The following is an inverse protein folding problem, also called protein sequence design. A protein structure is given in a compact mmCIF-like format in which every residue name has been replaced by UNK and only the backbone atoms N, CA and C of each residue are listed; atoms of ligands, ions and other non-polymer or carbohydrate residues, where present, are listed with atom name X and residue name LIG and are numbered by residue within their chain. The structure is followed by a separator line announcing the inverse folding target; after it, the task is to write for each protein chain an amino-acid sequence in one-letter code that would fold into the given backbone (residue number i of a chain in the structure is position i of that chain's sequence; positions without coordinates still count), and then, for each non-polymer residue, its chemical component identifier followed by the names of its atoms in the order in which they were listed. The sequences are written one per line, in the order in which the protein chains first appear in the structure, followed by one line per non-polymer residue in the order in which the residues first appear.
data_IF_748446027199
#
_entry.id   IF_748446027199
#
_cell.length_a   1.000
_cell.length_b   1.000
_cell.length_c   1.000
_cell.angle_alpha   90.00
_cell.angle_beta   90.00
_cell.angle_gamma   90.00
#
_symmetry.space_group_name_H-M   'P 1'
#
loop_
_entity.id
_entity.type
_entity.pdbx_description
1 polymer ?
#
# COMPACT_ATOMS: atom_id res chain seq x y z
N UNK A 1 7.24 -30.81 11.60
CA UNK A 1 7.90 -30.01 10.98
C UNK A 1 7.41 -28.51 11.95
N UNK A 2 6.99 -28.55 13.22
CA UNK A 2 5.39 -27.80 13.40
C UNK A 2 4.70 -27.71 14.69
N UNK A 3 6.42 -27.79 15.49
CA UNK A 3 6.90 -27.04 16.52
C UNK A 3 6.56 -25.45 16.99
N UNK A 4 5.47 -25.47 17.55
CA UNK A 4 5.20 -24.22 17.78
C UNK A 4 5.51 -23.44 19.57
N UNK A 5 6.02 -22.41 19.74
CA UNK A 5 5.91 -22.01 20.78
C UNK A 5 4.84 -21.80 21.84
N UNK A 6 4.21 -22.36 22.46
CA UNK A 6 3.53 -22.60 23.57
C UNK A 6 4.06 -22.37 25.11
N UNK A 7 2.91 -21.43 26.11
CA UNK A 7 3.10 -21.18 27.47
C UNK A 7 1.83 -21.99 27.94
N UNK A 8 1.98 -22.76 28.89
CA UNK A 8 0.90 -23.13 29.59
C UNK A 8 -0.45 -24.17 28.95
N UNK A 9 0.09 -24.68 27.23
CA UNK A 9 -0.72 -25.36 26.36
C UNK A 9 -1.10 -24.34 25.44
N UNK A 10 -1.24 -23.07 25.69
CA UNK A 10 -1.48 -21.88 24.79
C UNK A 10 -0.76 -21.38 23.84
N UNK A 11 -1.04 -21.24 22.74
CA UNK A 11 0.14 -20.26 21.33
C UNK A 11 0.64 -19.29 22.13
N UNK A 12 1.80 -18.80 22.13
CA UNK A 12 2.09 -17.74 22.46
C UNK A 12 2.02 -16.73 21.63
N UNK A 13 2.10 -16.79 20.28
CA UNK A 13 1.83 -15.82 19.07
C UNK A 13 0.55 -16.20 18.25
N UNK A 14 0.57 -16.07 16.82
CA UNK A 14 -0.97 -16.11 16.30
C UNK A 14 -1.91 -17.69 16.80
N UNK A 15 -2.78 -17.21 16.84
CA UNK A 15 -3.57 -18.33 16.85
C UNK A 15 -4.90 -17.93 16.44
N UNK A 16 -6.27 -19.02 16.01
CA UNK A 16 -7.28 -18.98 15.71
C UNK A 16 -8.38 -19.06 16.73
N UNK A 17 -9.29 -18.63 16.49
CA UNK A 17 -10.68 -18.55 17.12
C UNK A 17 -11.01 -20.79 17.40
N UNK A 18 -10.58 -21.14 16.13
CA UNK A 18 -10.61 -22.49 16.19
C UNK A 18 -9.73 -22.81 16.73
N UNK A 19 -9.91 -23.96 17.68
CA UNK A 19 -8.92 -24.49 18.10
C UNK A 19 -7.98 -25.92 17.65
N UNK A 20 -8.49 -26.09 16.12
CA UNK A 20 -8.12 -26.63 14.88
C UNK A 20 -7.61 -26.44 13.83
N UNK A 21 -7.50 -24.92 14.10
CA UNK A 21 -7.13 -24.34 12.37
C UNK A 21 -5.35 -23.46 12.73
N UNK A 22 -4.43 -24.00 12.58
CA UNK A 22 -3.08 -23.93 12.75
C UNK A 22 -2.15 -23.39 11.29
N UNK A 23 -3.03 -22.76 10.42
CA UNK A 23 -2.22 -22.40 8.96
C UNK A 23 -1.38 -21.22 9.56
N UNK A 24 -2.64 -20.42 10.42
CA UNK A 24 -1.88 -18.97 10.34
C UNK A 24 -0.52 -18.80 11.69
N UNK A 25 -0.50 -19.57 12.24
CA UNK A 25 0.36 -20.07 13.53
C UNK A 25 1.85 -20.73 13.02
N UNK A 26 1.53 -21.66 11.84
CA UNK A 26 2.37 -22.12 10.59
C UNK A 26 3.09 -21.01 9.84
N UNK A 27 2.63 -20.27 9.22
CA UNK A 27 2.03 -19.24 8.29
C UNK A 27 3.57 -18.26 8.85
N UNK A 28 3.34 -17.30 10.53
CA UNK A 28 4.10 -16.70 11.36
C UNK A 28 5.10 -17.29 11.36
N UNK A 29 5.04 -18.60 11.44
CA UNK A 29 6.59 -19.27 12.03
C UNK A 29 7.71 -19.22 10.85
N UNK A 30 7.11 -19.44 9.74
CA UNK A 30 8.01 -19.84 8.35
C UNK A 30 8.09 -18.22 8.53
N UNK A 31 7.47 -17.32 8.19
CA UNK A 31 8.01 -15.45 8.18
C UNK A 31 8.89 -15.24 9.50
N UNK A 32 8.51 -15.94 10.50
CA UNK A 32 9.91 -15.68 11.80
C UNK A 32 11.00 -16.19 11.36
N UNK A 33 11.36 -17.61 10.58
CA UNK A 33 12.13 -18.12 10.01
C UNK A 33 13.13 -17.49 8.72
N UNK A 34 12.22 -17.03 8.32
CA UNK A 34 12.77 -16.49 7.33
C UNK A 34 13.54 -15.44 7.73
N UNK A 35 12.93 -14.20 8.55
CA UNK A 35 13.94 -13.14 9.52
C UNK A 35 14.77 -13.63 11.08
N UNK A 36 14.72 -14.35 10.77
CA UNK A 36 15.57 -15.10 11.66
C UNK A 36 14.93 -15.41 13.45
N UNK A 37 14.01 -14.88 13.43
CA UNK A 37 13.44 -14.82 15.25
C UNK A 37 12.09 -14.33 14.76
N UNK A 38 11.16 -14.43 16.04
CA UNK A 38 9.67 -14.26 16.00
C UNK A 38 9.66 -12.66 16.64
N UNK A 39 11.12 -12.30 17.54
CA UNK A 39 10.88 -10.71 18.08
C UNK A 39 11.66 -9.82 16.98
N UNK A 40 12.11 -10.53 15.65
CA UNK A 40 12.50 -9.69 14.11
C UNK A 40 11.28 -9.19 13.68
N UNK A 41 9.92 -9.75 14.05
CA UNK A 41 8.70 -9.36 13.53
C UNK A 41 8.05 -7.98 13.94
N UNK A 42 8.69 -7.65 15.48
CA UNK A 42 8.03 -6.75 16.31
C UNK A 42 8.23 -5.47 15.67
N UNK A 43 7.30 -4.49 15.35
CA UNK A 43 7.56 -2.95 14.62
C UNK A 43 7.62 -2.83 13.50
N UNK A 44 6.94 -3.49 12.31
CA UNK A 44 6.61 -4.02 11.13
C UNK A 44 5.78 -2.90 10.57
N UNK A 45 5.76 -2.44 9.15
CA UNK A 45 4.68 -2.02 8.48
C UNK A 45 3.83 -3.09 7.78
N UNK A 46 2.43 -2.58 7.79
CA UNK A 46 1.65 -3.94 7.11
C UNK A 46 1.61 -4.33 5.75
N UNK A 47 2.02 -2.77 5.57
CA UNK A 47 2.38 -2.70 3.67
C UNK A 47 3.75 -3.65 3.45
N UNK A 48 4.48 -3.70 4.94
CA UNK A 48 5.47 -4.79 4.22
C UNK A 48 5.23 -6.68 4.17
N UNK A 49 4.48 -6.65 5.34
CA UNK A 49 4.04 -7.76 5.17
C UNK A 49 2.95 -8.44 4.16
N UNK A 50 2.24 -7.58 3.86
CA UNK A 50 1.23 -7.54 2.34
C UNK A 50 2.28 -7.74 1.25
N UNK A 51 3.17 -7.26 0.93
CA UNK A 51 4.04 -6.94 -0.21
C UNK A 51 4.75 -8.44 0.14
N UNK A 52 5.04 -9.19 0.96
CA UNK A 52 5.56 -10.52 1.51
C UNK A 52 4.92 -11.33 0.71
N UNK A 53 3.88 -11.48 1.48
CA UNK A 53 2.55 -12.09 1.20
C UNK A 53 1.99 -12.32 0.11
N UNK A 54 1.98 -11.65 -1.04
CA UNK A 54 0.86 -11.39 -2.19
C UNK A 54 2.01 -11.54 -3.52
N UNK A 55 3.22 -10.10 -3.33
CA UNK A 55 3.86 -9.74 -4.46
C UNK A 55 3.28 -8.43 -4.90
N UNK A 56 2.13 -8.26 -4.07
CA UNK A 56 1.38 -6.55 -4.60
C UNK A 56 2.74 -5.83 -4.82
N UNK A 57 2.08 -4.46 -4.98
CA UNK A 57 3.01 -2.86 -4.96
C UNK A 57 2.49 -2.97 -3.91
N UNK A 58 3.31 -1.49 -2.63
CA UNK A 58 2.64 -1.53 -1.41
C UNK A 58 2.54 0.25 -1.05
N UNK A 59 1.60 1.18 -1.07
CA UNK A 59 1.69 2.45 -0.84
C UNK A 59 1.16 2.58 0.79
N UNK A 60 1.95 3.39 1.39
CA UNK A 60 1.54 4.14 2.35
C UNK A 60 1.06 5.62 2.41
N UNK A 61 -0.11 6.12 2.85
CA UNK A 61 -0.70 7.14 2.69
C UNK A 61 -1.15 7.85 4.21
N UNK A 62 -0.25 9.12 4.60
CA UNK A 62 -0.57 9.64 5.52
C UNK A 62 -2.10 10.90 5.82
N UNK A 63 -3.20 9.71 6.49
CA UNK A 63 -4.23 10.51 6.17
C UNK A 63 -4.46 11.85 6.70
N UNK A 64 -3.67 12.21 7.77
CA UNK A 64 -3.50 13.85 8.23
C UNK A 64 -3.09 14.82 6.99
N UNK A 65 -3.10 14.29 5.67
CA UNK A 65 -2.20 14.99 4.91
C UNK A 65 -3.40 16.04 4.28
N UNK A 66 -3.01 17.43 3.75
CA UNK A 66 -4.45 18.11 3.64
C UNK A 66 -4.96 17.80 1.60
N UNK A 67 -4.52 16.99 0.81
CA UNK A 67 -4.50 16.70 -0.77
C UNK A 67 -5.44 15.42 -0.91
N UNK A 68 -5.72 14.83 -0.56
CA UNK A 68 -5.50 12.85 -1.01
C UNK A 68 -7.06 12.83 -0.67
N UNK A 69 -7.65 12.72 -2.24
CA UNK A 69 -8.41 12.22 -2.61
C UNK A 69 -8.84 10.47 -1.91
N UNK A 70 -9.14 10.40 -0.66
CA UNK A 70 -9.27 9.24 0.14
C UNK A 70 -9.89 8.43 -0.50
N UNK A 71 -11.31 9.02 -0.26
CA UNK A 71 -12.42 8.19 -0.34
C UNK A 71 -12.59 7.57 -2.04
N UNK A 72 -12.33 8.42 -2.75
CA UNK A 72 -12.39 8.01 -4.36
C UNK A 72 -10.48 6.78 -4.23
N UNK A 73 -9.48 7.01 -3.77
CA UNK A 73 -8.35 5.84 -3.42
C UNK A 73 -9.14 4.67 -2.89
N UNK A 74 -9.71 4.38 -2.20
CA UNK A 74 -10.42 3.34 -0.87
C UNK A 74 -11.32 2.72 -1.93
N UNK A 75 -12.26 3.27 -2.43
CA UNK A 75 -13.41 2.82 -2.99
C UNK A 75 -12.66 2.05 -4.81
N UNK A 76 -11.96 3.07 -5.14
CA UNK A 76 -11.70 2.43 -6.32
C UNK A 76 -10.40 1.06 -5.90
N UNK A 77 -9.61 1.33 -5.27
CA UNK A 77 -8.88 0.35 -4.41
C UNK A 77 -9.58 -1.31 -4.03
N UNK A 78 -10.54 -0.85 -3.84
CA UNK A 78 -11.59 -2.17 -3.23
C UNK A 78 -11.99 -2.75 -4.36
N UNK A 79 -12.70 -1.47 -5.44
CA UNK A 79 -13.10 -2.38 -6.50
C UNK A 79 -12.20 -3.07 -7.36
N UNK A 80 -10.64 -3.16 -6.99
CA UNK A 80 -9.68 -3.40 -7.96
C UNK A 80 -9.18 -4.49 -7.25
N UNK A 81 -9.80 -4.95 -5.56
CA UNK A 81 -8.89 -6.26 -4.81
C UNK A 81 -7.81 -6.04 -4.45
N UNK A 82 -7.62 -4.44 -4.31
CA UNK A 82 -6.69 -4.32 -3.23
C UNK A 82 -6.72 -4.56 -2.05
N UNK A 83 -5.41 -4.49 -0.90
CA UNK A 83 -5.88 -5.21 0.65
C UNK A 83 -5.42 -4.04 0.70
N UNK A 84 -6.07 -4.08 2.34
CA UNK A 84 -5.89 -2.15 2.70
C UNK A 84 -5.60 -2.64 4.68
N UNK A 85 -4.65 -1.85 5.12
CA UNK A 85 -4.73 -1.75 6.47
C UNK A 85 -4.44 -0.13 6.93
N UNK A 86 -4.90 0.08 7.64
CA UNK A 86 -4.28 0.79 8.34
C UNK A 86 -4.48 0.75 10.09
N UNK A 87 -3.76 2.00 11.24
CA UNK A 87 -3.38 1.92 12.25
C UNK A 87 -3.69 3.68 12.79
N UNK A 88 -3.26 3.64 13.67
CA UNK A 88 -3.65 4.75 14.80
C UNK A 88 -2.00 4.82 15.39
N UNK A 89 -1.80 5.97 14.94
CA UNK A 89 -0.13 6.42 15.52
C UNK A 89 -0.05 7.28 16.37
N UNK A 90 0.06 7.18 18.03
CA UNK A 90 0.57 8.40 18.67
C UNK A 90 2.42 8.37 18.77
N UNK A 91 2.45 9.88 19.00
CA UNK A 91 3.97 10.13 19.09
C UNK A 91 4.00 9.99 21.30
N UNK A 92 5.00 9.33 21.16
CA UNK A 92 5.29 9.04 22.50
C UNK A 92 4.95 10.09 23.97
N UNK A 93 5.16 11.96 23.09
CA UNK A 93 4.83 12.60 23.92
C UNK A 93 3.42 12.95 24.42
N UNK A 94 2.70 12.35 23.35
CA UNK A 94 0.97 12.14 23.93
C UNK A 94 0.30 11.30 24.79
N UNK A 95 1.18 10.43 25.38
CA UNK A 95 0.06 8.92 25.98
C UNK A 95 -0.08 9.33 27.14
N UNK A 96 -1.33 10.26 27.42
CA UNK A 96 -2.14 9.72 28.08
C UNK A 96 -3.71 9.77 27.38
N UNK A 97 -4.14 8.38 27.38
CA UNK A 97 -5.90 7.98 26.95
C UNK A 97 -5.48 7.39 25.55
N UNK A 98 -6.31 6.30 25.87
CA UNK A 98 -6.82 5.67 24.88
C UNK A 98 -7.67 6.14 23.73
N UNK A 99 -7.92 6.46 22.87
CA UNK A 99 -8.63 7.05 21.45
C UNK A 99 -10.46 6.26 22.33
N UNK A 100 -11.00 7.52 21.61
CA UNK A 100 -12.80 6.90 22.13
C UNK A 100 -13.20 5.78 21.41
N UNK A 101 -14.28 5.14 21.75
CA UNK A 101 -15.16 4.50 21.12
C UNK A 101 -14.55 3.40 21.01
N UNK A 102 -13.54 2.43 21.74
CA UNK A 102 -13.15 1.48 21.70
C UNK A 102 -11.73 0.84 20.89
N UNK A 103 -11.60 2.15 20.18
CA UNK A 103 -9.98 2.31 19.14
C UNK A 103 -9.02 1.96 20.27
N UNK A 104 -8.02 1.71 19.49
CA UNK A 104 -6.62 1.09 20.03
C UNK A 104 -5.54 2.04 19.79
N UNK A 105 -5.02 3.03 20.23
CA UNK A 105 -3.17 3.31 19.65
C UNK A 105 -2.26 2.39 19.77
N UNK A 106 -1.55 2.65 18.35
CA UNK A 106 -0.38 1.63 18.47
C UNK A 106 -0.95 0.03 17.67
N UNK A 107 -1.81 -0.02 17.17
CA UNK A 107 -2.38 -1.17 16.69
C UNK A 107 -2.69 -0.98 15.23
N UNK A 108 -2.96 -2.04 14.45
CA UNK A 108 -3.13 -2.05 13.51
C UNK A 108 -4.57 -2.64 13.15
N UNK A 109 -5.00 -2.22 12.39
CA UNK A 109 -7.15 -2.36 11.49
C UNK A 109 -6.24 -2.87 10.18
N UNK A 110 -7.69 -3.80 9.70
CA UNK A 110 -7.49 -3.63 8.23
C UNK A 110 -9.08 -3.14 8.13
N UNK A 111 -8.91 -2.94 6.72
CA UNK A 111 -10.24 -2.33 5.75
C UNK A 111 -10.92 -3.37 4.71
N UNK A 112 -12.07 -3.84 5.07
CA UNK A 112 -12.47 -5.01 4.55
C UNK A 112 -13.89 -4.35 3.77
N UNK A 113 -14.01 -3.22 3.95
CA UNK A 113 -15.50 -2.37 2.74
C UNK A 113 -15.82 -1.45 3.14
N UNK A 114 -16.01 -0.67 2.50
CA UNK A 114 -16.41 0.41 2.37
C UNK A 114 -18.02 0.65 1.23
N UNK A 115 -18.51 1.64 1.81
CA UNK A 115 -19.97 1.59 1.70
C UNK A 115 -20.63 3.31 1.45
N UNK A 116 -21.43 3.86 0.54
CA UNK A 116 -22.38 5.21 0.65
C UNK A 116 -23.53 4.46 1.24
N UNK A 117 -24.07 4.70 2.37
CA UNK A 117 -25.39 4.96 2.57
C UNK A 117 -26.28 5.46 2.83
N UNK A 118 -27.48 5.34 2.87
CA UNK A 118 -28.73 6.25 3.11
C UNK A 118 -29.01 6.27 4.25
N UNK A 119 -28.13 7.36 5.15
CA UNK A 119 -28.22 7.88 6.46
C UNK A 119 -29.65 8.21 6.95
N UNK A 120 -29.50 8.87 8.11
CA UNK A 120 -31.29 9.60 8.53
C UNK A 120 -31.40 10.75 8.06
N UNK A 121 -32.51 10.55 7.33
CA UNK A 121 -32.60 12.11 6.86
C UNK A 121 -32.56 11.76 4.99
N UNK A 122 -32.35 10.69 4.71
CA UNK A 122 -31.86 9.81 3.50
C UNK A 122 -30.45 10.94 2.98
N UNK A 123 -29.60 10.91 3.79
CA UNK A 123 -28.53 12.19 3.72
C UNK A 123 -27.65 11.12 3.36
N UNK A 124 -27.24 11.05 2.26
CA UNK A 124 -25.53 9.95 1.85
C UNK A 124 -24.53 10.01 2.59
N UNK A 125 -24.14 9.15 3.17
CA UNK A 125 -22.89 8.97 4.33
C UNK A 125 -22.11 7.64 3.98
N UNK A 126 -21.04 8.18 3.69
CA UNK A 126 -19.94 7.28 3.53
C UNK A 126 -19.10 6.52 4.80
N UNK A 127 -19.10 5.49 4.41
CA UNK A 127 -18.95 4.29 5.71
C UNK A 127 -17.92 4.06 5.40
N UNK A 128 -17.05 3.03 6.05
CA UNK A 128 -15.98 2.59 6.12
C UNK A 128 -15.73 1.19 6.70
N UNK A 129 -15.67 -0.12 6.90
CA UNK A 129 -15.45 -1.04 7.88
C UNK A 129 -13.94 -1.26 7.90
N UNK A 130 -14.06 -1.65 9.40
CA UNK A 130 -12.84 -1.67 9.49
C UNK A 130 -12.94 -3.26 10.58
N UNK A 131 -11.45 -4.09 10.55
CA UNK A 131 -11.61 -4.83 11.59
C UNK A 131 -10.38 -4.94 12.74
N UNK A 132 -10.40 -5.59 13.60
CA UNK A 132 -9.37 -5.42 14.57
C UNK A 132 -9.23 -6.92 14.68
N UNK A 133 -7.80 -7.38 14.38
CA UNK A 133 -7.41 -8.29 14.56
C UNK A 133 -7.19 -9.39 14.93
N UNK A 134 -7.48 -8.51 16.28
CA UNK A 134 -7.26 -9.35 18.06
C UNK A 134 -8.54 -10.30 17.98
N UNK A 135 -9.78 -9.71 17.51
CA UNK A 135 -11.07 -10.52 17.39
C UNK A 135 -11.40 -10.63 18.79
N UNK A 136 -10.86 -9.69 19.63
CA UNK A 136 -11.29 -9.23 21.05
C UNK A 136 -12.77 -8.28 21.37
N UNK A 137 -13.69 -8.11 22.26
CA UNK A 137 -14.77 -7.74 22.27
C UNK A 137 -14.64 -6.16 22.19
N UNK A 138 -13.37 -5.44 21.56
CA UNK A 138 -13.32 -4.31 21.56
C UNK A 138 -13.36 -3.56 20.01
N UNK A 139 -14.97 -3.97 19.54
CA UNK A 139 -14.97 -3.17 18.54
C UNK A 139 -15.67 -1.20 18.35
N UNK A 140 -15.12 -0.79 17.66
CA UNK A 140 -16.47 0.74 17.63
C UNK A 140 -17.38 0.41 17.99
N UNK A 141 -17.13 1.96 19.05
CA UNK A 141 -18.62 1.69 19.95
C UNK A 141 -19.53 3.28 19.27
N UNK A 142 -18.87 4.32 18.19
CA UNK A 142 -19.84 5.16 17.83
C UNK A 142 -20.69 4.97 17.08
N UNK A 143 -20.98 6.52 16.19
CA UNK A 143 -21.96 6.32 15.24
C UNK A 143 -21.65 4.87 14.02
N UNK A 144 -22.72 4.16 13.74
CA UNK A 144 -22.36 2.87 12.86
C UNK A 144 -21.87 2.62 13.50
N UNK A 145 -21.80 1.55 14.72
CA UNK A 145 -21.78 0.48 15.35
C UNK A 145 -22.67 -0.22 15.33
N UNK A 146 -22.44 -1.38 15.51
CA UNK A 146 -22.96 -2.68 15.51
C UNK A 146 -24.42 -2.43 16.05
N UNK A 147 -24.73 -1.65 17.21
CA UNK A 147 -25.44 -1.51 18.55
C UNK A 147 -25.82 0.12 18.22
N UNK A 148 -25.90 0.81 16.92
CA UNK A 148 -26.33 2.09 16.96
C UNK A 148 -27.84 2.12 15.73
N UNK A 149 -28.36 2.92 16.69
CA UNK A 149 -30.08 3.31 15.86
C UNK A 149 -29.53 3.55 14.37
N UNK A 150 -29.01 4.41 13.98
CA UNK A 150 -28.79 4.70 12.57
C UNK A 150 -28.79 3.95 12.01
N UNK A 151 -28.73 2.54 11.91
CA UNK A 151 -28.76 1.49 11.01
C UNK A 151 -30.39 1.93 10.75
N UNK A 152 -31.36 1.63 12.07
CA UNK A 152 -32.92 1.70 11.75
C UNK A 152 -33.15 2.48 10.13
N UNK A 153 -32.37 3.53 10.23
CA UNK A 153 -32.85 4.49 8.70
C UNK A 153 -32.39 3.60 7.57
N UNK A 154 -31.46 2.64 7.25
CA UNK A 154 -31.29 1.86 6.30
C UNK A 154 -32.18 1.03 5.26
N UNK A 155 -32.52 0.91 4.86
CA UNK A 155 -33.31 -0.13 3.97
C UNK A 155 -32.98 -1.68 4.34
N UNK A 156 -33.77 -2.27 4.61
CA UNK A 156 -33.15 -3.99 4.27
C UNK A 156 -32.40 -4.31 3.24
N UNK A 157 -32.69 -3.83 2.13
CA UNK A 157 -31.96 -4.48 0.65
C UNK A 157 -31.07 -3.65 1.18
N UNK A 158 -30.69 -2.72 1.52
CA UNK A 158 -29.11 -2.20 1.43
C UNK A 158 -28.09 -2.62 2.22
N UNK A 159 -28.88 -3.04 3.70
CA UNK A 159 -28.30 -4.51 4.45
C UNK A 159 -27.52 -5.35 3.89
N UNK A 160 -28.81 -6.22 3.13
CA UNK A 160 -28.24 -7.06 2.21
C UNK A 160 -27.33 -6.80 1.52
N UNK A 161 -27.58 -5.72 0.83
CA UNK A 161 -26.41 -5.76 0.05
C UNK A 161 -25.29 -5.51 0.47
N UNK A 162 -24.91 -4.87 1.44
CA UNK A 162 -23.58 -4.96 2.38
C UNK A 162 -23.00 -5.60 3.15
N UNK A 163 -23.94 -7.35 2.91
CA UNK A 163 -24.13 -8.05 3.89
C UNK A 163 -23.99 -7.47 5.58
N UNK A 164 -24.44 -7.08 5.44
CA UNK A 164 -24.27 -6.55 6.88
C UNK A 164 -24.83 -7.20 8.53
N UNK A 165 -23.28 -7.88 9.16
CA UNK A 165 -23.61 -8.45 10.33
C UNK A 165 -23.54 -7.76 11.19
N UNK A 166 -24.28 -8.10 12.19
CA UNK A 166 -24.09 -7.47 13.80
C UNK A 166 -23.53 -8.50 14.57
N UNK A 167 -22.51 -9.36 14.52
CA UNK A 167 -21.30 -10.63 14.84
C UNK A 167 -20.53 -9.67 15.64
N UNK A 168 -19.92 -10.38 17.31
CA UNK A 168 -18.59 -9.56 18.05
C UNK A 168 -17.66 -10.29 17.11
N UNK A 169 -16.94 -9.84 16.16
CA UNK A 169 -15.96 -10.73 15.47
C UNK A 169 -14.67 -9.88 15.06
N UNK A 170 -14.98 -8.73 15.80
CA UNK A 170 -13.70 -7.40 15.68
C UNK A 170 -14.19 -6.55 14.47
N UNK A 171 -15.10 -6.57 13.39
CA UNK A 171 -15.58 -5.91 12.48
C UNK A 171 -16.30 -4.91 12.94
N UNK A 172 -16.40 -3.98 12.18
CA UNK A 172 -17.31 -2.59 12.47
C UNK A 172 -17.15 -1.64 11.44
N UNK A 173 -18.45 -0.94 11.14
CA UNK A 173 -18.58 0.11 10.23
C UNK A 173 -18.47 1.65 11.16
N UNK A 174 -18.15 2.38 10.34
CA UNK A 174 -18.05 3.65 11.12
C UNK A 174 -17.72 4.88 10.03
N UNK A 175 -18.29 6.05 10.19
CA UNK A 175 -18.13 7.51 9.25
C UNK A 175 -16.84 7.46 8.82
N UNK A 176 -16.54 7.69 7.26
CA UNK A 176 -15.65 7.92 6.96
C UNK A 176 -14.60 9.35 7.74
N UNK A 177 -15.61 10.37 7.88
CA UNK A 177 -15.18 11.82 8.65
C UNK A 177 -14.46 11.32 9.77
N UNK A 178 -14.90 9.81 10.79
CA UNK A 178 -14.44 9.67 12.32
C UNK A 178 -13.27 8.83 11.59
N UNK A 179 -13.07 8.19 10.69
CA UNK A 179 -11.83 7.21 10.38
C UNK A 179 -10.74 8.32 9.99
N UNK A 180 -11.24 9.06 9.25
CA UNK A 180 -9.97 10.32 8.83
C UNK A 180 -9.35 11.50 9.83
N UNK A 181 -10.72 11.40 11.03
CA UNK A 181 -10.19 12.10 12.36
C UNK A 181 -9.41 11.21 13.19
N UNK A 182 -9.45 10.21 13.48
CA UNK A 182 -9.13 8.77 14.10
C UNK A 182 -7.80 8.39 14.07
N UNK A 183 -8.08 7.83 12.46
CA UNK A 183 -6.44 7.37 11.97
C UNK A 183 -5.52 8.13 11.37
N UNK A 184 -3.99 7.81 11.58
CA UNK A 184 -2.91 8.10 10.86
C UNK A 184 -2.19 7.75 9.72
N UNK A 185 -2.60 6.46 9.11
CA UNK A 185 -1.83 5.60 8.84
C UNK A 185 -3.35 5.05 7.57
N UNK A 186 -3.33 5.31 6.51
CA UNK A 186 -3.25 3.96 5.40
C UNK A 186 -2.82 3.23 4.88
N UNK A 187 -2.13 1.92 4.58
CA UNK A 187 -1.54 1.18 3.49
C UNK A 187 -2.60 0.41 3.08
N UNK A 188 -2.02 0.85 1.54
CA UNK A 188 -2.57 -0.16 0.60
C UNK A 188 -1.48 -1.34 0.13
N UNK A 189 -2.35 -2.11 -0.20
CA UNK A 189 -1.60 -3.33 -1.43
C UNK A 189 -2.21 -3.69 -2.77
N UNK A 190 -1.80 -2.92 -3.67
CA UNK A 190 -1.95 -3.35 -5.05
C UNK A 190 -1.84 -4.70 -5.93
N UNK A 191 -2.52 -5.62 -5.96
CA UNK A 191 -2.27 -7.15 -6.42
C UNK A 191 -2.07 -6.71 -7.79
N UNK A 192 -1.24 -7.33 -8.47
CA UNK A 192 -1.27 -7.96 -10.06
C UNK A 192 -2.57 -8.81 -10.22
N UNK A 193 -2.81 -8.20 -11.34
CA UNK A 193 -3.79 -8.79 -12.21
C UNK A 193 -3.86 -10.24 -12.41
N UNK A 194 -2.94 -10.54 -12.88
CA UNK A 194 -2.30 -11.66 -12.83
C UNK A 194 -2.14 -12.85 -11.96
N UNK A 195 -1.79 -12.26 -10.69
CA UNK A 195 -1.26 -13.33 -9.35
C UNK A 195 -3.64 -12.97 -9.55
N UNK A 196 -4.12 -12.56 -9.16
CA UNK A 196 -5.51 -12.29 -8.71
C UNK A 196 -6.43 -13.11 -10.03
N UNK A 197 -5.97 -13.24 -11.02
CA UNK A 197 -6.64 -14.16 -12.02
C UNK A 197 -6.20 -15.40 -11.65
N UNK A 198 -5.77 -16.35 -11.54
CA UNK A 198 -5.10 -17.26 -10.63
C UNK A 198 -5.77 -17.97 -9.04
N UNK A 199 -6.10 -16.40 -8.51
CA UNK A 199 -7.09 -16.63 -7.24
C UNK A 199 -8.33 -17.19 -7.68
N UNK A 200 -9.27 -15.85 -8.50
CA UNK A 200 -10.28 -16.20 -8.66
C UNK A 200 -10.34 -17.61 -9.67
N UNK A 201 -10.07 -17.99 -10.23
CA UNK A 201 -9.56 -19.35 -11.12
C UNK A 201 -10.42 -20.27 -10.27
N UNK A 202 -9.63 -20.21 -9.22
CA UNK A 202 -10.19 -21.42 -8.35
C UNK A 202 -11.54 -21.67 -7.06
N UNK A 203 -12.05 -19.94 -7.61
CA UNK A 203 -13.24 -19.77 -6.34
C UNK A 203 -14.42 -19.14 -7.37
N UNK A 204 -14.63 -18.00 -8.13
CA UNK A 204 -15.92 -17.67 -9.21
C UNK A 204 -15.13 -17.51 -10.40
N UNK A 205 -16.38 -17.52 -11.95
CA UNK A 205 -15.88 -17.08 -13.05
C UNK A 205 -15.70 -15.68 -12.67
N UNK A 206 -14.92 -14.97 -13.49
CA UNK A 206 -14.15 -14.00 -13.51
C UNK A 206 -15.01 -12.86 -13.79
N UNK A 207 -15.60 -12.24 -13.14
CA UNK A 207 -16.52 -10.75 -13.52
C UNK A 207 -16.09 -9.70 -15.27
N UNK A 208 -17.03 -9.76 -16.23
CA UNK A 208 -17.01 -9.00 -17.11
C UNK A 208 -16.54 -7.52 -16.94
N UNK A 209 -16.03 -7.28 -15.30
CA UNK A 209 -15.45 -5.73 -14.86
C UNK A 209 -14.15 -5.85 -15.51
N UNK A 210 -13.76 -5.12 -17.08
CA UNK A 210 -12.70 -4.58 -17.26
C UNK A 210 -11.69 -3.64 -16.59
N UNK A 211 -11.77 -3.21 -15.42
CA UNK A 211 -11.01 -2.46 -14.47
C UNK A 211 -10.32 -3.29 -13.72
N UNK A 212 -8.71 -3.29 -14.14
CA UNK A 212 -7.96 -4.01 -13.84
C UNK A 212 -6.36 -2.93 -13.84
N UNK A 213 -5.64 -3.36 -13.31
CA UNK A 213 -4.27 -2.03 -12.99
C UNK A 213 -3.53 -2.85 -14.20
N UNK A 214 -3.16 -1.60 -15.35
CA UNK A 214 -1.74 -2.05 -16.24
C UNK A 214 -0.50 -1.90 -15.12
N UNK A 215 -0.10 -3.24 -15.37
CA UNK A 215 1.36 -3.35 -14.30
C UNK A 215 2.72 -3.75 -15.65
N UNK A 216 3.60 -3.09 -15.05
CA UNK A 216 4.81 -3.09 -15.79
C UNK A 216 5.94 -3.70 -14.52
N UNK A 217 7.15 -4.45 -14.87
CA UNK A 217 8.42 -5.05 -13.51
C UNK A 217 9.32 -4.84 -14.07
N UNK A 218 10.25 -3.71 -14.02
CA UNK A 218 11.76 -3.93 -14.28
C UNK A 218 12.54 -4.60 -13.07
N UNK A 219 14.01 -5.09 -13.42
CA UNK A 219 15.29 -5.25 -12.70
C UNK A 219 16.24 -4.71 -12.61
N UNK A 220 16.78 -3.61 -11.93
CA UNK A 220 17.35 -2.98 -12.28
C UNK A 220 18.94 -3.66 -11.16
N UNK A 221 20.23 -2.72 -11.37
CA UNK A 221 21.54 -2.37 -10.61
C UNK A 221 22.14 -1.19 -10.55
N UNK A 222 22.14 -0.93 -9.18
CA UNK A 222 22.86 0.27 -9.31
C UNK A 222 24.27 -0.15 -8.95
N UNK A 223 25.06 -0.05 -9.54
CA UNK A 223 26.73 -0.65 -9.83
C UNK A 223 27.22 0.43 -9.51
N UNK A 224 28.65 0.28 -8.85
CA UNK A 224 29.73 1.49 -8.42
C UNK A 224 30.43 1.54 -9.40
N UNK A 225 30.68 3.10 -9.98
CA UNK A 225 31.11 3.33 -11.71
C UNK A 225 30.46 3.25 -12.65
N UNK A 226 29.68 2.33 -12.74
CA UNK A 226 28.86 2.21 -14.48
C UNK A 226 27.20 2.48 -13.75
N UNK A 227 26.78 2.13 -12.86
CA UNK A 227 24.87 3.07 -12.72
C UNK A 227 24.60 3.34 -11.70
N UNK A 228 25.59 3.22 -10.61
CA UNK A 228 25.38 3.88 -9.25
C UNK A 228 25.64 5.23 -9.31
N UNK A 229 24.26 6.33 -9.60
CA UNK A 229 25.28 7.34 -9.99
C UNK A 229 24.48 8.76 -9.19
N UNK A 230 23.95 8.46 -7.98
CA UNK A 230 23.11 9.22 -7.31
C UNK A 230 21.87 10.03 -7.55
N UNK A 231 21.77 11.04 -6.29
CA UNK A 231 20.61 11.61 -6.61
C UNK A 231 21.09 12.84 -8.00
N UNK A 232 20.15 14.05 -8.08
CA UNK A 232 20.37 14.93 -8.82
C UNK A 232 21.04 15.78 -8.59
N UNK A 233 21.77 15.61 -7.25
CA UNK A 233 22.87 16.58 -6.36
C UNK A 233 24.04 16.23 -7.09
N UNK A 234 24.30 14.92 -7.90
CA UNK A 234 25.58 14.60 -8.19
C UNK A 234 25.19 14.30 -10.37
N UNK A 235 24.81 15.71 -10.64
CA UNK A 235 24.32 15.88 -12.18
C UNK A 235 25.37 15.31 -13.31
N UNK A 236 26.58 15.45 -12.81
CA UNK A 236 27.86 14.57 -13.53
C UNK A 236 27.75 12.98 -13.86
N UNK A 237 26.98 12.50 -12.57
CA UNK A 237 26.98 10.91 -12.71
C UNK A 237 25.89 10.39 -12.58
N UNK A 238 24.44 11.29 -12.70
CA UNK A 238 22.86 11.02 -12.88
C UNK A 238 22.71 9.94 -13.83
N UNK A 239 23.41 10.74 -15.07
CA UNK A 239 23.00 10.38 -16.22
C UNK A 239 23.62 8.58 -16.01
N UNK A 240 24.33 8.18 -15.39
CA UNK A 240 24.10 6.88 -15.13
C UNK A 240 23.26 5.99 -14.63
N UNK A 241 22.44 6.65 -14.11
CA UNK A 241 21.42 5.67 -13.34
C UNK A 241 20.58 4.88 -14.78
N UNK A 242 19.69 3.93 -13.75
CA UNK A 242 19.26 3.36 -15.14
C UNK A 242 17.81 4.32 -15.37
N UNK A 243 17.35 3.88 -16.81
CA UNK A 243 16.22 5.04 -16.93
C UNK A 243 15.02 4.28 -18.17
N UNK A 244 13.83 4.37 -17.58
CA UNK A 244 13.27 3.50 -18.09
C UNK A 244 11.63 4.43 -18.80
N UNK A 245 11.60 4.35 -20.00
CA UNK A 245 10.69 4.70 -20.70
C UNK A 245 9.46 4.10 -20.94
N UNK A 246 8.37 4.64 -20.57
CA UNK A 246 6.90 4.52 -20.25
C UNK A 246 6.27 5.45 -21.05
N UNK A 247 4.87 5.17 -21.74
CA UNK A 247 4.47 5.31 -22.98
C UNK A 247 2.92 5.46 -22.57
N UNK A 248 2.32 6.12 -22.00
CA UNK A 248 0.27 6.37 -20.99
C UNK A 248 -0.32 6.92 -22.33
N UNK A 249 -1.23 6.06 -22.65
CA UNK A 249 -2.39 6.24 -23.48
C UNK A 249 -3.48 6.82 -22.24
N UNK A 250 -4.72 7.49 -23.09
CA UNK A 250 -5.96 7.98 -22.06
C UNK A 250 -6.15 6.66 -21.61
N UNK A 251 -6.46 7.01 -20.26
CA UNK A 251 -6.95 6.22 -19.16
C UNK A 251 -8.07 5.76 -19.60
N UNK A 252 -8.27 4.19 -19.37
CA UNK A 252 -9.49 3.67 -19.50
C UNK A 252 -10.88 4.16 -18.86
N UNK A 253 -10.88 5.30 -17.87
CA UNK A 253 -11.55 5.38 -17.54
C UNK A 253 -12.28 7.12 -17.50
N UNK A 254 -13.50 7.45 -17.14
CA UNK A 254 -14.18 8.80 -17.20
C UNK A 254 -13.75 9.47 -16.11
N UNK A 255 -12.17 10.07 -15.89
CA UNK A 255 -11.91 10.91 -15.11
C UNK A 255 -12.06 11.91 -15.48
N UNK A 256 -12.34 12.91 -15.05
CA UNK A 256 -13.22 14.26 -15.46
C UNK A 256 -12.19 15.07 -16.05
N UNK A 257 -10.59 14.76 -15.40
CA UNK A 257 -9.57 15.44 -15.80
C UNK A 257 -8.52 15.25 -16.45
N UNK A 258 -8.77 14.27 -17.55
CA UNK A 258 -8.37 13.56 -18.86
C UNK A 258 -6.71 13.09 -17.79
N UNK A 259 -6.69 12.53 -16.94
CA UNK A 259 -5.41 11.99 -16.59
C UNK A 259 -5.13 10.27 -16.12
N UNK A 260 -4.04 10.01 -16.32
CA UNK A 260 -4.04 8.60 -15.99
C UNK A 260 -3.22 8.87 -14.23
N UNK A 261 -3.93 7.70 -13.73
CA UNK A 261 -3.14 7.40 -12.12
C UNK A 261 -2.29 6.30 -12.85
N UNK A 262 -0.92 6.92 -11.92
CA UNK A 262 0.32 6.29 -11.79
C UNK A 262 0.81 5.80 -10.44
N UNK A 263 0.95 5.00 -10.30
CA UNK A 263 1.87 4.22 -9.17
C UNK A 263 3.09 3.54 -9.37
N UNK A 264 4.13 4.32 -8.84
CA UNK A 264 5.63 3.72 -8.97
C UNK A 264 6.05 3.75 -7.65
N UNK A 265 6.44 1.98 -7.70
CA UNK A 265 7.48 1.45 -6.68
C UNK A 265 9.15 1.56 -7.17
N UNK A 266 9.94 1.97 -6.00
CA UNK A 266 11.46 1.30 -6.05
C UNK A 266 11.46 0.38 -4.86
N UNK A 267 11.65 -0.53 -5.30
CA UNK A 267 12.06 -1.91 -3.48
C UNK A 267 13.62 -2.09 -4.19
N UNK A 268 14.34 -1.82 -3.28
CA UNK A 268 15.72 -2.70 -3.04
C UNK A 268 15.44 -4.09 -2.36
N UNK A 269 16.57 -4.99 -2.98
CA UNK A 269 16.11 -6.20 -2.43
C UNK A 269 17.29 -6.63 -1.84
N UNK A 270 17.26 -7.56 -1.06
CA UNK A 270 17.94 -8.37 -0.38
C UNK A 270 18.05 -7.94 0.70
N UNK A 271 18.04 -6.41 0.71
CA UNK A 271 18.63 -5.81 2.26
C UNK A 271 18.02 -6.73 3.82
N UNK A 272 17.03 -6.73 3.67
CA UNK A 272 16.10 -7.40 5.36
C UNK A 272 17.34 -8.16 5.60
N UNK A 273 17.31 -9.53 4.49
CA UNK A 273 18.08 -10.56 4.74
C UNK A 273 19.47 -10.06 5.78
N UNK A 274 20.14 -8.74 5.09
CA UNK A 274 21.58 -8.35 5.35
C UNK A 274 20.99 -7.69 6.69
N UNK A 275 20.53 -7.14 7.01
CA UNK A 275 20.40 -6.36 8.73
C UNK A 275 20.81 -7.25 10.06
N UNK A 276 21.34 -8.44 9.34
CA UNK A 276 21.60 -9.29 10.94
C UNK A 276 23.17 -9.10 10.59
N UNK A 277 23.62 -8.31 9.45
CA UNK A 277 25.02 -8.69 8.75
C UNK A 277 25.17 -7.04 9.43
N UNK A 278 24.46 -6.22 9.88
CA UNK A 278 24.44 -4.65 9.92
C UNK A 278 23.88 -3.96 8.46
N UNK A 279 23.69 -4.51 7.95
CA UNK A 279 23.60 -3.57 6.65
C UNK A 279 22.22 -3.08 6.63
N UNK A 280 22.24 -1.55 6.04
CA UNK A 280 21.07 -0.97 6.69
C UNK A 280 20.21 -0.58 4.86
N UNK A 281 19.13 -0.54 4.96
CA UNK A 281 18.48 0.07 3.58
C UNK A 281 19.20 1.85 2.95
N UNK A 282 19.23 1.65 1.90
CA UNK A 282 19.81 2.52 0.68
C UNK A 282 18.49 3.99 1.44
N UNK A 283 19.24 4.93 0.93
CA UNK A 283 18.22 6.31 0.44
C UNK A 283 18.00 6.05 -0.74
N UNK A 284 16.84 5.57 -1.24
CA UNK A 284 16.25 5.68 -2.89
C UNK A 284 15.77 6.22 -2.55
N UNK A 285 14.95 6.87 -4.45
CA UNK A 285 14.12 7.38 -4.60
C UNK A 285 14.27 7.30 -6.33
N UNK A 286 13.18 8.19 -7.13
CA UNK A 286 12.86 7.99 -8.18
C UNK A 286 12.62 9.17 -8.50
N UNK A 287 12.70 9.93 -9.93
CA UNK A 287 12.55 11.33 -10.44
C UNK A 287 11.58 10.49 -11.61
N UNK A 288 10.79 11.07 -12.53
CA UNK A 288 9.27 11.45 -13.29
C UNK A 288 9.76 12.07 -14.36
N UNK A 289 10.39 12.51 -15.38
CA UNK A 289 10.89 13.54 -16.31
C UNK A 289 9.35 13.10 -17.40
N UNK A 290 9.09 14.30 -18.34
CA UNK A 290 7.70 14.09 -19.32
C UNK A 290 9.13 15.03 -20.52
N UNK A 291 8.40 14.22 -21.73
CA UNK A 291 9.41 14.16 -23.07
C UNK A 291 8.69 13.96 -24.02
N UNK A 292 8.89 15.25 -25.02
CA UNK A 292 8.42 15.16 -26.02
C UNK A 292 8.97 13.42 -27.41
N UNK A 293 7.92 13.64 -27.88
CA UNK A 293 7.83 12.10 -28.91
C UNK A 293 9.53 12.41 -29.79
N UNK A 294 10.20 12.11 -29.19
CA UNK A 294 11.29 11.10 -30.57
C UNK A 294 12.99 11.19 -29.21
N UNK A 295 12.54 9.78 -28.60
CA UNK A 295 13.76 9.30 -27.59
C UNK A 295 14.20 7.94 -28.19
N UNK A 296 15.42 8.23 -29.32
CA UNK A 296 15.80 7.13 -29.60
C UNK A 296 17.46 6.64 -28.53
N UNK A 297 17.61 7.25 -27.87
CA UNK A 297 19.35 7.43 -27.02
C UNK A 297 18.21 7.86 -25.61
N UNK A 298 19.15 7.52 -24.53
CA UNK A 298 19.29 8.16 -23.37
C UNK A 298 19.39 8.96 -23.13
N UNK A 299 19.00 9.80 -22.13
CA UNK A 299 18.71 11.18 -21.71
C UNK A 299 20.43 11.29 -21.08
N UNK A 300 20.63 12.52 -21.47
CA UNK A 300 22.15 12.94 -21.14
C UNK A 300 21.96 14.09 -19.75
N UNK A 301 23.26 14.64 -19.26
CA UNK A 301 23.49 15.55 -18.58
C UNK A 301 23.01 16.80 -19.02
N UNK A 302 22.83 17.02 -20.40
CA UNK A 302 22.35 18.66 -20.98
C UNK A 302 20.82 18.39 -21.09
N UNK A 303 20.54 17.43 -21.28
CA UNK A 303 18.98 16.90 -20.69
C UNK A 303 18.67 17.45 -19.32
N UNK A 304 18.95 16.94 -18.00
CA UNK A 304 19.00 17.07 -16.95
C UNK A 304 19.56 18.33 -16.58
N UNK A 305 20.50 19.37 -17.16
CA UNK A 305 20.68 20.26 -16.67
C UNK A 305 19.60 21.74 -17.47
N UNK A 306 18.73 21.34 -18.40
CA UNK A 306 17.33 22.03 -18.73
C UNK A 306 16.41 21.77 -18.23
N UNK A 307 15.90 20.55 -17.48
CA UNK A 307 14.45 20.27 -17.48
C UNK A 307 14.75 19.56 -15.97
N UNK A 308 13.50 19.76 -15.05
CA UNK A 308 13.26 19.59 -13.98
C UNK A 308 11.97 18.17 -14.15
N UNK A 309 12.34 17.40 -13.11
CA UNK A 309 11.13 16.34 -13.19
C UNK A 309 10.25 16.61 -12.41
N UNK A 310 9.04 16.50 -13.19
CA UNK A 310 7.90 16.76 -13.32
C UNK A 310 7.10 15.98 -11.85
N UNK A 311 8.21 15.33 -11.09
CA UNK A 311 7.66 14.73 -9.97
C UNK A 311 9.22 14.13 -9.48
N UNK A 312 9.41 13.59 -7.95
CA UNK A 312 10.28 13.39 -7.47
C UNK A 312 9.88 12.44 -6.32
N UNK A 313 9.91 11.43 -6.38
CA UNK A 313 9.43 10.85 -4.52
C UNK A 313 10.58 10.91 -3.52
N UNK A 314 9.57 11.52 -2.52
CA UNK A 314 9.67 11.48 -1.03
C UNK A 314 9.27 10.40 0.09
N UNK A 315 10.18 9.86 0.73
CA UNK A 315 9.71 9.63 1.78
C UNK A 315 8.66 10.35 2.71
N UNK A 316 7.06 9.44 2.65
CA UNK A 316 6.05 9.57 3.31
C UNK A 316 6.34 9.83 5.28
N UNK A 317 7.26 8.77 5.13
CA UNK A 317 8.02 9.23 6.79
C UNK A 317 9.44 8.89 7.42
N UNK A 318 9.85 9.19 7.93
CA UNK A 318 11.29 9.35 8.29
C UNK A 318 12.01 8.00 8.24
N UNK A 319 12.64 7.16 7.45
CA UNK A 319 13.23 6.61 7.66
C UNK A 319 13.93 5.81 6.06
N UNK A 320 14.80 4.81 6.35
CA UNK A 320 15.50 4.07 4.89
C UNK A 320 13.97 3.22 4.76
N UNK A 321 13.04 3.21 3.96
CA UNK A 321 12.05 2.07 3.60
C UNK A 321 12.56 0.82 2.59
N UNK A 322 12.26 0.25 2.51
CA UNK A 322 12.85 -0.93 1.20
C UNK A 322 12.00 -0.76 0.33
N UNK A 323 11.03 -0.39 0.21
CA UNK A 323 10.18 0.88 -0.82
C UNK A 323 9.86 1.62 -0.60
N UNK A 324 10.31 2.71 -2.18
CA UNK A 324 9.73 3.91 -2.16
C UNK A 324 8.63 4.30 -3.34
N UNK A 325 7.34 4.44 -2.76
CA UNK A 325 6.19 4.32 -3.76
C UNK A 325 5.45 5.82 -3.67
N UNK A 326 4.77 5.97 -5.18
CA UNK A 326 4.35 7.56 -4.93
C UNK A 326 3.16 7.55 -6.02
N UNK A 327 1.68 7.55 -5.58
CA UNK A 327 0.47 7.78 -6.43
C UNK A 327 1.01 9.14 -7.07
N UNK A 328 0.57 9.29 -8.29
CA UNK A 328 1.15 10.45 -9.86
C UNK A 328 -0.28 10.51 -10.31
N UNK A 329 -1.15 11.89 -10.77
CA UNK A 329 -1.56 12.38 -11.60
C UNK A 329 -0.86 12.63 -12.63
N UNK A 330 -0.38 11.96 -13.59
CA UNK A 330 -0.24 12.77 -15.34
C UNK A 330 -0.89 12.25 -16.69
N UNK A 331 -0.82 13.67 -17.32
CA UNK A 331 -1.68 13.50 -18.11
C UNK A 331 -1.03 12.29 -19.22
N UNK A 332 -1.77 11.51 -20.28
CA UNK A 332 -1.34 10.85 -21.69
C UNK A 332 -0.25 11.35 -21.85
N UNK A 333 1.08 10.54 -22.14
CA UNK A 333 2.03 11.17 -22.84
C UNK A 333 3.56 10.13 -22.67
N UNK A 334 4.67 10.36 -22.99
CA UNK A 334 5.45 10.14 -22.39
C UNK A 334 6.48 10.13 -21.40
N UNK A 335 6.85 9.48 -20.73
CA UNK A 335 7.87 9.75 -19.67
C UNK A 335 9.25 8.87 -19.22
N UNK A 336 9.82 9.42 -18.14
CA UNK A 336 11.21 8.64 -18.15
C UNK A 336 11.44 8.83 -16.67
N UNK A 337 11.16 7.18 -15.97
CA UNK A 337 11.41 7.23 -14.84
C UNK A 337 13.00 6.72 -14.80
N UNK A 338 13.52 7.69 -13.32
CA UNK A 338 14.94 7.43 -12.98
C UNK A 338 14.91 7.11 -11.67
N UNK A 339 15.41 5.92 -11.37
CA UNK A 339 15.17 5.33 -10.26
C UNK A 339 16.96 5.37 -9.74
N UNK A 340 17.02 6.04 -8.65
CA UNK A 340 18.46 6.86 -7.93
C UNK A 340 18.37 5.97 -6.54
N UNK A 341 19.71 6.07 -6.21
CA UNK A 341 20.11 6.37 -4.69
C UNK A 341 20.32 7.47 -4.21
N UNK A 342 20.17 7.82 -3.12
CA UNK A 342 20.83 9.68 -2.65
C UNK A 342 22.36 9.69 -3.14
N UNK A 343 23.06 8.82 -2.60
CA UNK A 343 24.12 8.73 -2.88
C UNK A 343 24.93 8.18 -3.90
N UNK A 344 25.84 8.22 -4.21
CA UNK A 344 26.85 8.10 -5.57
C UNK A 344 27.65 6.94 -4.89
N UNK A 345 27.67 5.73 -6.17
CA UNK A 345 28.86 4.99 -6.27
C UNK A 345 27.92 3.76 -4.80
N UNK A 346 26.67 3.94 -4.89
CA UNK A 346 26.11 2.96 -3.53
C UNK A 346 25.32 1.92 -4.48
N UNK A 347 25.50 0.48 -4.07
CA UNK A 347 25.61 -0.55 -5.10
C UNK A 347 23.96 -1.47 -3.98
N UNK A 348 23.11 -1.86 -4.96
CA UNK A 348 22.07 -2.69 -4.83
C UNK A 348 21.19 -2.58 -5.77
N UNK A 349 20.78 -4.06 -5.90
CA UNK A 349 19.50 -4.64 -6.93
C UNK A 349 18.71 -4.17 -6.45
N UNK A 350 17.45 -3.44 -7.96
CA UNK A 350 16.12 -3.09 -7.49
C UNK A 350 15.32 -3.52 -8.09
N UNK A 351 13.97 -3.61 -7.92
CA UNK A 351 12.96 -3.68 -8.77
C UNK A 351 11.89 -2.35 -8.82
N UNK A 352 11.74 -2.04 -9.84
CA UNK A 352 10.82 -0.96 -10.40
C UNK A 352 9.66 -1.59 -10.86
N UNK A 353 8.17 -1.12 -10.33
CA UNK A 353 7.46 -1.52 -10.48
C UNK A 353 6.27 -0.42 -10.62
N UNK A 354 5.58 -0.30 -12.41
CA UNK A 354 4.87 0.43 -12.23
C UNK A 354 3.33 0.27 -12.06
N UNK A 355 1.93 0.65 -12.28
CA UNK A 355 0.81 0.49 -11.70
C UNK A 355 0.33 1.54 -12.48
N UNK A 356 -0.84 1.54 -13.64
CA UNK A 356 -1.78 2.55 -14.02
C UNK A 356 -2.79 1.99 -14.42
N UNK A 357 -3.87 3.12 -14.57
CA UNK A 357 -5.30 2.94 -14.92
C UNK A 357 -4.91 3.36 -16.65
N UNK A 358 -4.31 3.37 -16.99
CA UNK A 358 -3.89 3.80 -18.62
C UNK A 358 -3.55 2.60 -19.46
N UNK A 359 -3.45 2.33 -20.61
CA UNK A 359 -2.63 1.39 -21.30
C UNK A 359 -1.11 1.84 -21.18
N UNK A 360 -0.34 1.04 -20.99
CA UNK A 360 0.86 1.27 -20.97
C UNK A 360 1.78 0.39 -21.80
N UNK A 361 2.84 1.17 -22.39
CA UNK A 361 4.00 0.64 -23.31
C UNK A 361 5.21 1.01 -22.58
N UNK A 362 6.45 -0.28 -22.42
CA UNK A 362 7.50 0.89 -22.65
C UNK A 362 8.80 -0.09 -23.18
N UNK A 363 9.98 0.47 -23.54
CA UNK A 363 10.84 0.16 -24.23
C UNK A 363 12.44 0.10 -23.66
#
# INVERSE_FOLDING_TARGET
MDRLPTLEGKLMYLSSSDNTEFWGAVLEKAYAKLYGSYEALEGGWISEALGDMTGGLTEIIDIKSPSQNLLRIIFRGIKLGSLFGCSIIKKSSEAEGQPPYGLKNNHAYSITGMQIVKGPMGIPTPLIRIRNPWGDEQEWTGPWSDNSSEWDNVSLNQRININLKFENDGESWMPFDDFTKYFETLEICHIDPNIMKNVYHHNHPPSESHDTWSVQTFHGVWRRRVTAGGSLKYLQTYLLNPQYLISLDDSQHEDEDNSCTLIIGVLQKYRRELKHEGVQNLSINFALYEIEDNLDKKLDTDFFVRNEPIFESNPVFDGYLREITSRIRVPPGKYVIVPSTKERHEEANFMLRIFTDGIIESK
#
